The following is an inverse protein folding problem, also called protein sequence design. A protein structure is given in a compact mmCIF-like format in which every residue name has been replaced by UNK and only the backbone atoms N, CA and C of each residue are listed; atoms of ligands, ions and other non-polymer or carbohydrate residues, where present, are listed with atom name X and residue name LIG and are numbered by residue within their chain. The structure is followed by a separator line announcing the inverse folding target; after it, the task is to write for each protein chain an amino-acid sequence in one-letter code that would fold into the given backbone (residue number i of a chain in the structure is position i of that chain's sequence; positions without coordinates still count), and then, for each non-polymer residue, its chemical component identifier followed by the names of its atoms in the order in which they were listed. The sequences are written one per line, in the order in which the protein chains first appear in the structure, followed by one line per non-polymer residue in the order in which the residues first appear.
data_IF_988188972135
#
_entry.id   IF_988188972135
#
_cell.length_a   1.000
_cell.length_b   1.000
_cell.length_c   1.000
_cell.angle_alpha   90.00
_cell.angle_beta   90.00
_cell.angle_gamma   90.00
#
_symmetry.space_group_name_H-M   'P 1'
#
loop_
_entity.id
_entity.type
_entity.pdbx_description
1 polymer ?
#
# COMPACT_ATOMS: atom_id res chain seq x y z
N UNK A 1 0.26 -20.50 7.32
CA UNK A 1 0.00 -18.84 7.06
C UNK A 1 -1.09 -18.27 6.46
N UNK A 2 -1.85 -18.20 5.52
CA UNK A 2 -2.36 -18.02 5.09
C UNK A 2 -4.03 -17.56 5.47
N UNK A 3 -4.43 -18.57 6.31
CA UNK A 3 -5.42 -18.15 6.75
C UNK A 3 -5.15 -17.50 8.50
N UNK A 4 -3.79 -17.40 8.73
CA UNK A 4 -3.25 -16.68 10.05
C UNK A 4 -3.26 -15.82 9.42
N UNK A 5 -2.56 -15.04 8.72
CA UNK A 5 -2.77 -13.30 8.28
C UNK A 5 -3.68 -13.12 7.54
N UNK A 6 -4.73 -13.99 6.83
CA UNK A 6 -6.27 -13.42 6.80
C UNK A 6 -6.91 -13.05 8.12
N UNK A 7 -6.91 -13.64 9.32
CA UNK A 7 -7.43 -13.28 9.98
C UNK A 7 -6.75 -11.86 10.77
N UNK A 8 -5.49 -11.77 10.91
CA UNK A 8 -4.42 -10.34 11.15
C UNK A 8 -5.16 -8.93 10.72
N UNK A 9 -5.21 -9.60 9.20
CA UNK A 9 -5.68 -9.08 8.49
C UNK A 9 -7.03 -8.12 8.44
N UNK A 10 -7.46 -8.93 8.78
CA UNK A 10 -8.89 -8.52 9.65
C UNK A 10 -8.97 -7.78 11.15
N UNK A 11 -8.12 -8.31 11.76
CA UNK A 11 -8.15 -7.57 12.65
C UNK A 11 -7.38 -6.16 12.60
N UNK A 12 -6.70 -5.97 12.09
CA UNK A 12 -5.91 -4.47 11.41
C UNK A 12 -6.50 -3.51 11.05
N UNK A 13 -7.41 -4.00 10.08
CA UNK A 13 -8.78 -3.06 9.44
C UNK A 13 -10.01 -3.17 10.83
N UNK A 14 -9.84 -3.67 11.47
CA UNK A 14 -11.31 -3.01 12.51
C UNK A 14 -10.35 -2.18 13.32
N UNK A 15 -8.79 -2.44 13.54
CA UNK A 15 -8.50 -1.12 15.09
C UNK A 15 -7.88 0.07 13.92
N UNK A 16 -7.84 0.50 12.43
CA UNK A 16 -8.63 1.47 11.86
C UNK A 16 -9.59 2.13 11.88
N UNK A 17 -10.70 1.79 12.27
CA UNK A 17 -12.01 2.65 12.77
C UNK A 17 -11.78 3.05 13.83
N UNK A 18 -11.17 2.71 14.60
CA UNK A 18 -11.01 2.93 16.26
C UNK A 18 -9.61 4.13 16.55
N UNK A 19 -9.39 4.64 15.45
CA UNK A 19 -8.02 5.77 15.69
C UNK A 19 -8.49 6.85 15.38
N UNK A 20 -8.26 8.32 15.84
CA UNK A 20 -8.62 9.58 15.65
C UNK A 20 -7.66 10.12 15.01
N UNK A 21 -6.69 9.91 15.49
CA UNK A 21 -5.38 10.67 15.23
C UNK A 21 -4.69 10.75 13.59
N UNK A 22 -4.50 11.03 12.36
CA UNK A 22 -3.81 10.81 11.52
C UNK A 22 -2.31 10.37 11.18
N UNK A 23 -1.69 10.41 11.68
CA UNK A 23 -0.52 9.58 12.14
C UNK A 23 -0.58 8.89 12.24
N UNK A 24 -1.84 8.12 13.19
CA UNK A 24 -1.81 6.82 13.78
C UNK A 24 -2.23 5.90 12.36
N UNK A 25 -3.41 6.58 11.96
CA UNK A 25 -3.84 6.17 10.46
C UNK A 25 -3.51 5.30 9.87
N UNK A 26 -2.33 6.51 9.37
CA UNK A 26 -0.86 6.28 8.16
C UNK A 26 -0.58 4.81 8.85
N UNK A 27 0.17 4.92 9.70
CA UNK A 27 1.04 4.08 10.91
C UNK A 27 0.20 2.53 10.13
N UNK A 28 -0.90 2.36 11.20
CA UNK A 28 -1.73 1.00 11.09
C UNK A 28 -2.22 0.82 8.92
N UNK A 29 -2.57 1.84 8.34
CA UNK A 29 -2.11 1.51 6.94
C UNK A 29 -1.33 0.93 6.03
N UNK A 30 -0.32 1.26 6.80
CA UNK A 30 1.31 0.69 5.98
C UNK A 30 1.70 -0.74 7.25
N UNK A 31 0.95 -0.70 8.18
CA UNK A 31 0.81 -2.23 8.63
C UNK A 31 -0.11 -3.57 7.79
N UNK A 32 -1.38 -2.73 7.33
CA UNK A 32 -2.04 -3.18 6.65
C UNK A 32 -1.55 -3.90 5.37
N UNK A 33 -0.93 -3.18 4.55
CA UNK A 33 -0.31 -3.21 3.16
C UNK A 33 0.95 -4.10 3.38
N UNK A 34 1.58 -4.35 4.00
CA UNK A 34 2.99 -5.39 4.36
C UNK A 34 2.12 -6.55 4.07
N UNK A 35 0.94 -6.47 5.28
CA UNK A 35 0.40 -8.27 5.40
C UNK A 35 -0.27 -8.49 4.12
N UNK A 36 -0.92 -7.55 3.16
CA UNK A 36 -1.82 -8.10 1.93
C UNK A 36 -0.37 -8.47 1.45
N UNK A 37 0.62 -7.74 1.38
CA UNK A 37 1.96 -8.21 0.60
C UNK A 37 2.25 -9.67 0.81
N UNK A 38 2.86 -10.03 1.89
CA UNK A 38 2.62 -11.21 2.38
C UNK A 38 1.69 -12.45 1.67
N UNK A 39 0.57 -11.89 1.76
CA UNK A 39 -0.45 -13.21 1.33
C UNK A 39 -0.41 -13.30 -0.15
N UNK A 40 0.06 -12.29 -0.58
CA UNK A 40 -0.09 -12.09 -2.25
C UNK A 40 1.33 -13.01 -2.68
N UNK A 41 2.57 -12.62 -1.81
CA UNK A 41 3.14 -13.46 -2.06
C UNK A 41 3.55 -14.65 -2.22
N UNK A 42 2.62 -14.86 -0.86
CA UNK A 42 2.63 -16.44 -0.87
C UNK A 42 1.33 -17.63 -1.64
N UNK A 43 0.67 -16.76 -2.27
CA UNK A 43 -0.83 -17.07 -3.14
C UNK A 43 0.26 -17.49 -4.52
N UNK A 44 0.71 -16.03 -5.08
CA UNK A 44 1.20 -16.23 -6.19
C UNK A 44 2.50 -17.07 -6.85
N UNK A 45 3.29 -17.41 -5.75
CA UNK A 45 4.77 -17.80 -5.51
C UNK A 45 5.57 -16.54 -6.45
N UNK A 46 4.77 -15.23 -7.20
CA UNK A 46 5.41 -14.28 -8.04
C UNK A 46 5.71 -13.64 -7.12
N UNK A 47 7.05 -13.18 -6.26
CA UNK A 47 8.00 -12.06 -6.19
C UNK A 47 8.04 -10.61 -6.45
N UNK A 48 7.88 -10.46 -7.43
CA UNK A 48 8.10 -9.22 -8.09
C UNK A 48 6.73 -8.51 -8.12
N UNK A 49 5.83 -9.27 -8.10
CA UNK A 49 4.07 -8.81 -8.58
C UNK A 49 3.87 -8.18 -7.27
N UNK A 50 4.39 -8.87 -5.80
CA UNK A 50 4.28 -8.44 -4.75
C UNK A 50 5.46 -7.43 -4.26
N UNK A 51 6.48 -6.69 -4.80
CA UNK A 51 7.18 -5.73 -4.54
C UNK A 51 6.55 -5.27 -5.81
N UNK A 52 5.80 -4.94 -6.65
CA UNK A 52 5.54 -3.75 -7.44
C UNK A 52 4.37 -3.30 -6.68
N UNK A 53 3.79 -4.27 -5.38
CA UNK A 53 2.60 -3.61 -5.40
C UNK A 53 3.29 -3.13 -3.83
N UNK A 54 3.89 -3.21 -3.43
CA UNK A 54 4.81 -1.99 -1.85
C UNK A 54 5.07 -1.25 -2.58
N UNK A 55 6.06 -1.24 -3.62
CA UNK A 55 6.44 0.45 -4.02
C UNK A 55 5.40 1.29 -4.44
N UNK A 56 4.29 0.56 -4.93
CA UNK A 56 3.50 2.43 -5.79
C UNK A 56 2.89 2.11 -4.62
N UNK A 57 2.33 1.43 -3.46
CA UNK A 57 1.50 1.83 -2.02
C UNK A 57 2.44 2.47 -1.25
N UNK A 58 3.59 2.34 -0.52
CA UNK A 58 3.83 3.24 -0.14
C UNK A 58 4.45 4.50 -0.88
N UNK A 59 4.81 4.58 -1.71
CA UNK A 59 4.86 5.72 -2.83
C UNK A 59 3.97 6.77 -2.79
N UNK A 60 3.00 6.27 -3.08
CA UNK A 60 1.17 6.82 -2.90
C UNK A 60 1.29 7.70 -1.63
N UNK A 61 0.89 6.54 0.05
CA UNK A 61 1.08 6.46 1.11
C UNK A 61 1.56 7.99 1.52
N UNK A 62 3.07 7.80 1.08
CA UNK A 62 3.79 9.08 1.54
C UNK A 62 3.66 10.45 1.11
N UNK A 63 3.46 10.41 -0.14
CA UNK A 63 2.95 11.84 -0.66
C UNK A 63 1.74 12.31 0.37
N UNK A 64 0.71 10.99 0.28
CA UNK A 64 -0.72 11.80 1.47
C UNK A 64 -0.09 11.70 2.60
N UNK A 65 0.67 11.09 2.90
CA UNK A 65 0.89 11.22 4.39
C UNK A 65 1.92 13.24 4.92
N UNK A 66 2.69 13.19 3.73
CA UNK A 66 3.10 14.62 3.53
C UNK A 66 2.24 15.68 3.77
N UNK A 67 1.09 15.45 2.87
CA UNK A 67 -0.05 16.54 2.73
C UNK A 67 -0.76 16.61 3.92
N UNK A 68 -1.38 15.47 4.27
CA UNK A 68 -1.95 15.45 5.85
C UNK A 68 -1.10 16.03 6.65
N UNK A 69 -0.26 15.85 6.92
CA UNK A 69 0.77 16.66 8.14
C UNK A 69 1.17 18.12 7.63
N UNK A 70 0.97 18.30 6.22
CA UNK A 70 0.97 20.01 6.54
C UNK A 70 -0.66 20.81 6.53
N UNK A 71 -1.46 19.92 6.26
CA UNK A 71 -2.89 20.37 6.96
C UNK A 71 -3.20 20.23 8.42
N UNK A 72 -2.92 19.01 9.08
CA UNK A 72 -3.86 18.72 10.60
C UNK A 72 -2.57 19.82 11.13
N UNK A 73 -3.20 20.40 12.13
CA UNK A 73 -2.63 21.33 13.64
C UNK A 73 -1.87 19.94 14.20
N UNK A 74 -0.84 20.52 14.67
CA UNK A 74 0.03 19.28 15.40
C UNK A 74 -0.72 19.38 16.83
N UNK A 75 -1.91 18.61 17.06
CA UNK A 75 -2.07 18.44 18.13
C UNK A 75 -0.86 17.03 19.18
N UNK A 76 -0.86 17.23 20.12
CA UNK A 76 -0.28 16.60 20.90
C UNK A 76 -0.68 15.06 20.50
N UNK A 77 0.32 14.11 20.78
CA UNK A 77 -0.33 12.34 20.71
C UNK A 77 -0.81 12.36 21.66
N UNK A 78 -2.33 12.16 21.81
CA UNK A 78 -2.70 11.73 22.80
C UNK A 78 -2.18 10.01 23.33
N UNK A 79 -1.98 9.46 24.25
CA UNK A 79 -1.75 8.57 24.25
C UNK A 79 -2.07 7.38 23.89
N UNK A 80 -1.28 6.89 23.19
CA UNK A 80 -1.85 5.18 22.70
C UNK A 80 -2.10 4.36 23.69
N UNK A 81 -3.80 3.66 23.53
CA UNK A 81 -4.26 2.55 24.26
C UNK A 81 -3.18 1.35 23.33
N UNK A 82 -3.17 1.17 24.82
CA UNK A 82 -2.19 -0.32 25.14
C UNK A 82 -2.58 -1.13 23.84
N UNK A 83 -3.71 -1.04 23.67
CA UNK A 83 -4.54 -1.82 22.11
C UNK A 83 -3.49 -2.19 20.71
N UNK A 84 -3.46 -0.53 20.35
CA UNK A 84 -2.41 -0.35 19.49
C UNK A 84 -1.10 -1.16 19.71
N UNK A 85 -0.55 -1.57 20.50
CA UNK A 85 0.87 -2.36 20.78
C UNK A 85 0.52 -4.22 20.22
N UNK A 86 -0.49 -4.65 20.48
CA UNK A 86 -0.81 -6.20 19.86
C UNK A 86 -1.00 -5.84 18.45
N UNK A 87 -1.24 -5.37 17.32
CA UNK A 87 -0.33 -5.89 16.31
C UNK A 87 0.67 -5.66 16.12
N UNK A 88 1.66 -4.33 16.69
CA UNK A 88 2.92 -4.95 16.07
C UNK A 88 3.57 -5.69 16.57
N UNK A 89 3.28 -6.32 17.57
CA UNK A 89 3.88 -7.34 18.76
C UNK A 89 3.84 -8.71 17.69
N UNK A 90 2.62 -8.99 16.94
CA UNK A 90 2.43 -10.10 16.36
C UNK A 90 2.66 -10.38 14.98
N UNK A 91 3.38 -9.67 14.56
CA UNK A 91 3.84 -9.16 12.94
C UNK A 91 5.10 -9.89 12.92
N UNK A 92 6.33 -9.73 13.82
CA UNK A 92 7.83 -10.26 13.41
C UNK A 92 7.71 -11.96 13.64
N UNK A 93 6.73 -11.90 14.66
CA UNK A 93 6.70 -13.68 15.53
C UNK A 93 6.24 -14.98 14.30
N UNK A 94 5.51 -14.46 13.04
CA UNK A 94 5.13 -15.28 11.94
C UNK A 94 6.09 -15.29 10.90
N UNK A 95 7.06 -14.41 10.46
CA UNK A 95 7.64 -14.36 9.29
C UNK A 95 9.16 -15.90 9.64
N UNK A 96 8.86 -16.10 11.32
CA UNK A 96 10.47 -17.04 11.75
C UNK A 96 9.74 -18.80 11.63
N UNK A 97 7.72 -18.66 11.05
CA UNK A 97 7.48 -19.88 11.04
C UNK A 97 8.38 -21.03 9.72
N UNK A 98 8.22 -20.60 8.77
CA UNK A 98 8.89 -21.70 7.53
C UNK A 98 9.91 -20.90 6.84
N UNK A 99 11.10 -21.83 6.96
CA UNK A 99 11.92 -21.84 5.64
C UNK A 99 12.08 -23.74 5.41
N UNK A 100 11.95 -23.86 4.33
CA UNK A 100 12.58 -23.76 3.16
C UNK A 100 11.78 -23.82 1.75
N UNK A 101 11.96 -23.36 0.44
CA UNK A 101 12.21 -24.16 -0.52
C UNK A 101 10.70 -24.70 -1.28
N UNK A 102 9.84 -23.20 -2.15
CA UNK A 102 10.02 -23.64 -3.24
C UNK A 102 10.29 -22.47 -4.08
N UNK A 103 11.49 -23.19 -4.44
CA UNK A 103 12.14 -22.86 -6.02
C UNK A 103 10.82 -22.66 -7.27
N UNK A 104 10.27 -21.34 -7.27
CA UNK A 104 9.56 -21.23 -8.30
C UNK A 104 10.41 -21.35 -9.52
N UNK A 105 9.86 -22.45 -10.44
CA UNK A 105 9.95 -22.25 -12.28
C UNK A 105 10.06 -20.88 -12.48
N UNK A 106 11.62 -20.20 -12.59
CA UNK A 106 11.62 -18.61 -12.99
C UNK A 106 10.91 -18.40 -14.83
N UNK A 107 10.64 -19.84 -15.75
CA UNK A 107 9.70 -19.90 -16.19
C UNK A 107 8.21 -19.39 -16.72
N UNK A 108 7.48 -19.60 -15.63
CA UNK A 108 6.05 -18.94 -15.63
C UNK A 108 6.22 -17.42 -15.31
N UNK A 109 7.60 -16.80 -14.51
CA UNK A 109 7.56 -15.56 -14.21
C UNK A 109 7.82 -14.49 -15.75
N UNK A 110 8.33 -15.14 -16.97
CA UNK A 110 9.03 -14.49 -18.14
C UNK A 110 7.52 -14.88 -19.17
N UNK A 111 6.86 -15.49 -18.79
CA UNK A 111 5.98 -15.84 -19.56
C UNK A 111 4.79 -15.14 -18.77
N UNK A 112 4.38 -14.59 -17.79
CA UNK A 112 3.25 -14.17 -17.06
C UNK A 112 3.50 -12.31 -17.46
N UNK A 113 4.58 -11.94 -17.82
CA UNK A 113 4.91 -10.18 -17.64
C UNK A 113 5.25 -10.33 -19.05
N UNK A 114 5.57 -11.19 -19.92
CA UNK A 114 5.06 -11.25 -21.53
C UNK A 114 3.86 -11.12 -22.20
N UNK A 115 3.18 -12.09 -20.96
CA UNK A 115 1.39 -11.87 -21.35
C UNK A 115 0.71 -10.28 -21.62
N UNK A 116 1.21 -9.76 -20.99
CA UNK A 116 1.08 -8.16 -20.63
C UNK A 116 1.33 -7.61 -22.25
N UNK A 117 2.14 -7.99 -22.99
CA UNK A 117 2.51 -7.46 -23.96
C UNK A 117 2.08 -8.00 -25.31
N UNK A 118 1.09 -9.13 -25.33
CA UNK A 118 0.83 -9.61 -26.15
C UNK A 118 0.01 -8.82 -26.86
N UNK A 119 -0.28 -9.32 -28.10
CA UNK A 119 -0.98 -8.43 -28.93
C UNK A 119 -2.87 -8.48 -28.68
N UNK A 120 -2.99 -9.80 -28.49
CA UNK A 120 -4.04 -9.78 -27.03
C UNK A 120 -4.55 -8.40 -26.21
N UNK A 121 -3.61 -7.99 -25.27
CA UNK A 121 -3.81 -7.12 -23.85
C UNK A 121 -3.54 -5.51 -25.37
N UNK A 122 -3.02 -5.38 -26.01
CA UNK A 122 -2.42 -4.25 -26.90
C UNK A 122 -3.45 -3.37 -26.15
N UNK A 123 -4.95 -3.29 -26.76
CA UNK A 123 -5.58 -2.32 -26.38
C UNK A 123 -6.08 -1.83 -24.82
N UNK A 124 -5.74 -2.83 -24.17
CA UNK A 124 -5.64 -2.85 -22.48
C UNK A 124 -4.48 -2.02 -22.01
N UNK A 125 -3.47 -2.27 -22.65
CA UNK A 125 -2.45 -1.32 -22.58
C UNK A 125 -2.45 0.14 -23.09
N UNK A 126 -2.93 0.75 -24.03
CA UNK A 126 -2.92 1.84 -24.64
C UNK A 126 -3.58 2.24 -23.80
N UNK A 127 -5.22 1.97 -23.27
CA UNK A 127 -6.19 2.35 -22.95
C UNK A 127 -5.46 3.42 -21.29
N UNK A 128 -4.80 2.16 -20.85
CA UNK A 128 -3.75 2.45 -19.35
C UNK A 128 -3.01 3.77 -19.88
N UNK A 129 -2.41 3.94 -20.68
CA UNK A 129 -1.50 4.84 -20.98
C UNK A 129 -1.95 6.47 -21.36
N UNK A 130 -3.10 6.30 -22.05
CA UNK A 130 -3.74 7.35 -22.62
C UNK A 130 -4.72 7.60 -20.95
N UNK A 131 -5.18 6.81 -19.97
CA UNK A 131 -5.25 7.31 -18.86
C UNK A 131 -4.11 8.22 -18.19
N UNK A 132 -2.99 7.80 -18.23
CA UNK A 132 -2.28 8.13 -17.25
C UNK A 132 -1.80 9.67 -17.88
N UNK A 133 -1.74 9.70 -18.94
CA UNK A 133 -1.34 10.70 -19.83
C UNK A 133 -2.85 12.00 -19.68
N UNK A 134 -3.84 11.63 -19.32
CA UNK A 134 -4.90 12.49 -19.10
C UNK A 134 -4.81 12.91 -17.68
N UNK A 135 -4.69 12.11 -16.69
CA UNK A 135 -4.63 12.49 -15.21
C UNK A 135 -3.67 13.18 -14.99
N UNK A 136 -1.79 13.11 -15.37
CA UNK A 136 -1.14 14.20 -15.31
C UNK A 136 -1.83 15.32 -16.32
N UNK A 137 -1.88 15.54 -17.31
CA UNK A 137 -2.50 16.68 -17.52
C UNK A 137 -3.66 17.49 -16.95
N UNK A 138 -4.96 16.91 -15.85
CA UNK A 138 -6.06 16.85 -15.29
C UNK A 138 -4.75 17.80 -13.99
N UNK A 139 -4.17 16.75 -12.93
CA UNK A 139 -3.15 17.11 -12.09
C UNK A 139 -2.51 18.89 -12.34
N UNK A 140 -1.36 19.04 -13.04
CA UNK A 140 -0.93 20.31 -13.80
C UNK A 140 -1.89 21.78 -13.54
N UNK A 141 -3.29 20.90 -14.33
CA UNK A 141 -4.30 21.93 -14.54
C UNK A 141 -4.80 22.55 -12.98
N UNK A 142 -4.84 21.63 -12.08
CA UNK A 142 -5.33 21.57 -10.76
C UNK A 142 -4.44 22.38 -10.11
N UNK A 143 -3.42 22.35 -9.99
CA UNK A 143 -1.79 22.69 -9.26
C UNK A 143 -1.85 24.22 -9.78
N UNK A 144 -2.14 24.48 -11.19
CA UNK A 144 -1.86 26.11 -11.12
C UNK A 144 -3.01 26.64 -10.79
N UNK A 145 -3.91 26.30 -10.27
CA UNK A 145 -5.21 27.25 -9.49
C UNK A 145 -4.43 28.08 -8.17
N UNK A 146 -3.83 29.54 -8.87
CA UNK A 146 -2.99 30.49 -8.00
C UNK A 146 -4.68 30.98 -6.99
N UNK A 147 -5.00 30.46 -6.20
CA UNK A 147 -6.11 31.19 -5.06
C UNK A 147 -4.89 31.26 -3.77
N UNK A 148 -4.70 32.21 -2.88
CA UNK A 148 -4.00 32.75 -1.97
C UNK A 148 -3.92 31.67 -0.91
N UNK A 149 -2.70 32.24 -0.50
CA UNK A 149 -3.06 30.75 0.92
C UNK A 149 -3.92 30.37 1.91
N UNK A 150 -3.88 29.11 1.68
CA UNK A 150 -5.77 28.98 2.14
C UNK A 150 -5.01 29.30 4.26
N UNK A 151 -4.20 29.03 4.43
CA UNK A 151 -4.08 30.35 6.09
C UNK A 151 -4.14 31.75 5.56
N UNK A 152 -5.02 32.63 5.93
CA UNK A 152 -4.83 33.82 6.91
C UNK A 152 -4.31 33.55 7.80
N UNK A 153 -2.84 34.61 7.86
CA UNK A 153 -1.96 34.75 9.26
C UNK A 153 -2.71 34.42 10.69
#
# INVERSE_FOLDING_TARGET
MIKILLFFLLYLVMFTLLLNHPMSMVILILLVTININMIISSILNLSWNSYILIIIFLGGMLVLFIYIVSISSNEKFNKMNSLMLFPLIMTPSMIFIETPSMFCNNNNFINSISSMYMSSMMYFTLLIMIYLIITLLISVKISNNKLGPIRQK
#
